data_IF_269963626604
#
_entry.id   IF_269963626604
#
_cell.length_a   1.000
_cell.length_b   1.000
_cell.length_c   1.000
_cell.angle_alpha   90.00
_cell.angle_beta   90.00
_cell.angle_gamma   90.00
#
_symmetry.space_group_name_H-M   'P 1'
#
loop_
_entity.id
_entity.type
_entity.pdbx_description
1 polymer ?
#
# COMPACT_ATOMS: atom_id res chain seq x y z
N UNK A 1 21.12 -74.09 -4.72
CA UNK A 1 22.15 -72.41 -3.84
C UNK A 1 21.21 -71.41 -4.52
N UNK A 2 20.29 -70.60 -4.14
CA UNK A 2 19.42 -69.82 -4.73
C UNK A 2 19.30 -68.77 -3.93
N UNK A 3 19.90 -67.26 -4.09
CA UNK A 3 20.09 -66.62 -3.69
C UNK A 3 18.83 -65.60 -3.47
N UNK A 4 18.14 -64.68 -2.47
CA UNK A 4 17.36 -64.10 -2.60
C UNK A 4 17.71 -62.75 -3.12
N UNK A 5 16.74 -62.20 -4.02
CA UNK A 5 16.83 -60.66 -4.49
C UNK A 5 16.07 -59.99 -3.63
N UNK A 6 17.00 -58.44 -3.12
CA UNK A 6 16.68 -57.79 -1.47
C UNK A 6 15.92 -56.92 -2.80
N UNK A 7 14.31 -56.65 -2.78
CA UNK A 7 14.03 -54.99 -3.55
C UNK A 7 13.97 -54.39 -2.84
N UNK A 8 14.74 -52.97 -2.64
CA UNK A 8 14.58 -51.48 -2.26
C UNK A 8 13.35 -50.90 -2.73
N UNK A 9 12.74 -51.19 -1.70
CA UNK A 9 11.47 -50.06 -2.18
C UNK A 9 12.30 -49.04 -1.34
N UNK A 10 12.23 -47.63 -3.09
CA UNK A 10 12.30 -46.54 -2.60
C UNK A 10 11.41 -45.77 -2.43
N UNK A 11 10.56 -45.26 -1.36
CA UNK A 11 9.52 -44.40 -1.32
C UNK A 11 9.93 -42.51 -1.60
N UNK A 12 8.79 -42.05 -1.82
CA UNK A 12 9.09 -40.62 -2.26
C UNK A 12 8.71 -39.80 -1.30
N UNK A 13 9.94 -39.25 -0.79
CA UNK A 13 9.36 -38.31 0.10
C UNK A 13 8.59 -37.35 -0.88
N UNK A 14 7.62 -37.17 -0.43
CA UNK A 14 6.76 -36.08 -0.41
C UNK A 14 7.34 -34.74 0.64
N UNK A 15 7.72 -33.94 -0.26
CA UNK A 15 8.47 -32.12 0.58
C UNK A 15 7.47 -31.45 0.06
N UNK A 16 6.43 -31.84 1.09
CA UNK A 16 5.21 -30.68 1.28
C UNK A 16 6.14 -29.13 1.95
N UNK A 17 5.92 -28.28 0.32
CA UNK A 17 6.10 -26.95 0.29
C UNK A 17 5.05 -26.36 1.08
N UNK A 18 5.76 -25.67 2.17
CA UNK A 18 5.16 -25.09 3.42
C UNK A 18 4.48 -23.53 2.33
N UNK A 19 3.18 -23.71 2.40
CA UNK A 19 2.64 -22.29 1.78
C UNK A 19 2.99 -21.28 3.09
N UNK A 20 3.83 -20.59 3.40
CA UNK A 20 3.55 -19.84 4.67
C UNK A 20 4.71 -19.15 4.52
N UNK A 21 3.91 -17.64 4.97
CA UNK A 21 4.51 -16.57 5.76
C UNK A 21 5.36 -15.29 4.67
N UNK A 22 4.97 -15.47 3.26
CA UNK A 22 6.00 -15.09 2.40
C UNK A 22 5.87 -13.28 2.38
N UNK A 23 4.60 -12.49 3.34
CA UNK A 23 4.61 -11.45 3.52
C UNK A 23 5.70 -11.10 4.94
N UNK A 24 5.82 -11.24 5.98
CA UNK A 24 6.03 -10.78 6.77
C UNK A 24 7.64 -10.81 6.96
N UNK A 25 8.31 -11.79 5.99
CA UNK A 25 9.81 -12.51 5.84
C UNK A 25 10.25 -11.27 4.70
N UNK A 26 9.52 -11.12 3.55
CA UNK A 26 9.69 -9.58 2.72
C UNK A 26 9.79 -8.68 3.13
N UNK A 27 8.54 -8.18 4.20
CA UNK A 27 8.51 -6.86 5.06
C UNK A 27 9.80 -7.04 5.94
N UNK A 28 10.23 -8.02 6.80
CA UNK A 28 11.41 -7.69 7.11
C UNK A 28 13.00 -7.29 6.13
N UNK A 29 12.98 -8.32 5.61
CA UNK A 29 14.17 -7.95 4.79
C UNK A 29 14.12 -6.85 3.95
N UNK A 30 12.81 -5.74 3.28
CA UNK A 30 13.09 -4.30 3.44
C UNK A 30 12.70 -3.35 4.28
N UNK A 31 12.97 -3.61 5.09
CA UNK A 31 13.06 -2.73 6.58
C UNK A 31 14.70 -2.56 6.81
N UNK A 32 15.33 -3.99 6.34
CA UNK A 32 16.45 -4.09 7.36
C UNK A 32 17.70 -3.69 5.78
N UNK A 33 16.53 -3.71 4.52
CA UNK A 33 17.28 -3.03 3.12
C UNK A 33 17.25 -1.46 3.40
N UNK A 34 16.32 -0.77 3.67
CA UNK A 34 15.87 0.60 4.37
C UNK A 34 16.61 1.20 5.10
N UNK A 35 17.36 0.68 5.93
CA UNK A 35 18.43 0.78 6.80
C UNK A 35 17.90 1.37 8.47
N UNK A 36 18.77 1.52 9.25
CA UNK A 36 18.12 2.25 10.79
C UNK A 36 17.81 3.26 10.44
N UNK A 37 16.51 3.45 11.53
CA UNK A 37 15.70 4.42 11.02
C UNK A 37 15.22 4.81 9.98
N UNK A 38 15.06 4.68 8.75
CA UNK A 38 14.90 4.95 7.22
C UNK A 38 13.73 6.40 7.44
N UNK A 39 13.93 7.35 6.66
CA UNK A 39 13.04 8.35 5.65
C UNK A 39 12.31 7.78 4.78
N UNK A 40 11.75 8.71 4.44
CA UNK A 40 10.56 8.02 3.47
C UNK A 40 11.32 7.69 2.19
N UNK A 41 12.01 8.73 1.67
CA UNK A 41 12.92 7.99 0.33
C UNK A 41 13.92 7.10 0.47
N UNK A 42 14.13 6.15 1.60
CA UNK A 42 14.57 5.22 2.06
C UNK A 42 13.58 4.19 2.12
N UNK A 43 12.32 4.51 2.75
CA UNK A 43 11.17 3.68 2.49
C UNK A 43 10.63 3.38 0.68
N UNK A 44 10.34 4.59 0.19
CA UNK A 44 10.20 4.33 -0.91
C UNK A 44 10.57 3.38 -1.83
N UNK A 45 12.18 3.40 -1.34
CA UNK A 45 13.15 2.28 -2.75
C UNK A 45 12.80 1.16 -1.91
N UNK A 46 11.95 0.57 -1.00
CA UNK A 46 12.04 -0.39 -0.68
C UNK A 46 10.27 -0.89 -0.73
N UNK A 47 9.35 0.01 -1.30
CA UNK A 47 8.28 -0.10 -1.22
C UNK A 47 7.79 -1.38 -2.30
N UNK A 48 6.66 -1.83 -1.96
CA UNK A 48 5.95 -2.82 -3.10
C UNK A 48 4.68 -2.48 -2.82
N UNK A 49 4.42 -2.12 -4.27
CA UNK A 49 2.98 -1.80 -4.93
C UNK A 49 1.83 -2.72 -5.00
N UNK A 50 2.48 -3.91 -4.71
CA UNK A 50 1.66 -5.33 -4.45
C UNK A 50 1.18 -5.62 -2.50
N UNK A 51 1.86 -4.58 -1.70
CA UNK A 51 1.45 -5.15 -0.13
C UNK A 51 0.94 -4.10 -0.02
N UNK A 52 1.07 -2.35 -1.33
CA UNK A 52 -0.08 -1.27 -0.69
C UNK A 52 -0.83 -2.02 -1.24
N UNK A 53 -1.87 -2.47 -2.60
CA UNK A 53 -2.83 -3.07 -3.01
C UNK A 53 -2.86 -4.19 -2.13
N UNK A 54 -2.71 -4.60 -1.15
CA UNK A 54 -3.78 -5.51 0.33
C UNK A 54 -3.95 -4.07 0.89
N UNK A 55 -3.09 -3.02 1.36
CA UNK A 55 -3.49 -2.42 2.13
C UNK A 55 -4.31 -0.97 1.77
N UNK A 56 -4.95 -1.16 0.16
CA UNK A 56 -6.07 -0.62 -0.40
C UNK A 56 -7.71 -0.98 0.49
N UNK A 57 -7.92 -2.14 0.58
CA UNK A 57 -9.06 -2.09 1.33
C UNK A 57 -9.68 -1.49 2.35
N UNK A 58 -8.76 -0.70 2.65
CA UNK A 58 -8.95 0.22 4.09
C UNK A 58 -9.11 1.37 3.22
N UNK A 59 -9.06 1.87 1.94
CA UNK A 59 -9.88 3.13 0.66
C UNK A 59 -10.88 2.51 0.25
N UNK A 60 -11.33 1.54 -0.14
CA UNK A 60 -12.13 1.12 -1.31
C UNK A 60 -13.42 1.44 -0.99
N UNK A 61 -13.72 1.07 0.68
CA UNK A 61 -14.97 1.15 0.82
C UNK A 61 -15.63 2.85 0.79
N UNK A 62 -14.65 3.89 0.45
CA UNK A 62 -14.81 5.06 0.44
C UNK A 62 -14.81 5.86 -0.66
N UNK A 63 -13.46 5.04 -1.57
CA UNK A 63 -12.85 5.47 -2.48
C UNK A 63 -12.95 4.33 -3.97
N UNK A 64 -12.94 4.82 -5.21
CA UNK A 64 -12.39 4.14 -6.40
C UNK A 64 -11.46 4.44 -7.22
N UNK A 65 -10.33 3.46 -7.65
CA UNK A 65 -9.11 3.61 -7.82
C UNK A 65 -9.19 3.52 -9.50
N UNK A 66 -9.94 2.88 -10.52
CA UNK A 66 -10.05 2.37 -11.67
C UNK A 66 -10.33 4.18 -12.56
N UNK A 67 -9.17 3.97 -13.46
CA UNK A 67 -9.54 5.13 -14.50
C UNK A 67 -11.29 5.21 -14.89
N UNK A 68 -11.78 6.47 -14.95
CA UNK A 68 -13.22 6.69 -15.06
C UNK A 68 -14.08 6.28 -13.60
N UNK A 69 -13.32 5.61 -12.27
CA UNK A 69 -14.26 5.45 -11.43
C UNK A 69 -15.21 6.54 -10.60
N UNK A 70 -16.61 6.13 -10.25
CA UNK A 70 -17.39 6.99 -9.82
C UNK A 70 -16.64 7.46 -8.31
N UNK A 71 -16.46 8.75 -7.96
CA UNK A 71 -16.60 9.46 -6.45
C UNK A 71 -17.66 8.88 -5.44
N UNK A 72 -16.87 8.28 -4.36
CA UNK A 72 -17.88 7.05 -3.44
C UNK A 72 -18.32 8.56 -2.32
N UNK A 73 -18.22 7.82 -1.09
CA UNK A 73 -17.84 8.88 0.27
C UNK A 73 -16.30 10.05 0.23
N UNK A 74 -15.63 9.38 -0.83
CA UNK A 74 -14.27 10.22 -1.28
C UNK A 74 -14.50 10.15 -2.63
N UNK A 75 -13.37 11.05 -3.27
CA UNK A 75 -13.10 10.90 -4.90
C UNK A 75 -12.61 9.79 -5.22
N UNK A 76 -12.48 9.60 -6.39
CA UNK A 76 -11.70 8.50 -7.56
C UNK A 76 -10.09 9.15 -7.51
N UNK A 77 -9.47 7.72 -6.98
CA UNK A 77 -7.99 8.11 -6.68
C UNK A 77 -7.14 7.65 -7.50
N UNK A 78 -7.69 7.04 -9.13
CA UNK A 78 -6.79 7.16 -10.23
C UNK A 78 -5.71 8.62 -10.69
N UNK A 79 -4.90 8.51 -10.57
CA UNK A 79 -3.78 9.64 -11.20
C UNK A 79 -4.09 10.51 -10.32
N UNK A 80 -3.82 10.13 -8.92
CA UNK A 80 -3.37 11.19 -7.61
C UNK A 80 -2.55 11.93 -7.70
N UNK A 81 -1.58 10.80 -7.80
CA UNK A 81 -0.36 11.05 -7.62
C UNK A 81 0.60 12.13 -8.35
N UNK A 82 0.83 13.31 -8.12
CA UNK A 82 1.11 14.50 -9.17
C UNK A 82 0.34 15.56 -8.88
N UNK A 83 -1.25 15.05 -9.19
CA UNK A 83 -2.44 15.70 -9.34
C UNK A 83 -2.53 16.84 -7.82
N UNK A 84 -3.13 17.80 -8.31
CA UNK A 84 -3.35 19.18 -7.78
C UNK A 84 -4.54 18.49 -6.46
N UNK A 85 -4.12 19.03 -5.14
CA UNK A 85 -5.03 18.55 -4.02
C UNK A 85 -6.59 19.49 -4.69
N UNK A 86 -8.00 18.41 -4.60
CA UNK A 86 -9.20 18.92 -4.66
C UNK A 86 -9.38 19.18 -6.36
N UNK A 87 -9.09 18.67 -6.94
CA UNK A 87 -8.53 18.72 -8.96
C UNK A 87 -10.16 17.85 -9.20
N UNK A 88 -10.78 17.20 -8.67
CA UNK A 88 -11.41 16.30 -9.19
C UNK A 88 -13.08 17.60 -8.90
N UNK A 89 -13.29 18.17 -9.79
CA UNK A 89 -14.65 18.84 -9.84
C UNK A 89 -15.81 18.39 -9.62
N UNK A 90 -15.75 16.81 -9.60
CA UNK A 90 -16.87 16.31 -9.58
C UNK A 90 -17.28 15.89 -8.29
N UNK A 91 -16.30 15.96 -7.37
CA UNK A 91 -16.22 15.55 -5.85
C UNK A 91 -15.95 16.92 -5.02
N UNK A 92 -17.77 17.15 -3.99
CA UNK A 92 -17.33 17.89 -3.07
C UNK A 92 -16.35 17.74 -2.07
N UNK A 93 -15.39 18.80 -2.16
CA UNK A 93 -14.18 18.88 -0.87
C UNK A 93 -14.59 19.99 -0.06
N UNK A 94 -13.99 19.61 1.49
CA UNK A 94 -14.38 20.26 1.78
C UNK A 94 -13.84 22.26 1.31
N UNK A 95 -13.99 23.42 2.11
CA UNK A 95 -13.17 24.14 1.93
C UNK A 95 -11.69 24.50 2.89
N UNK A 96 -11.92 23.23 3.66
CA UNK A 96 -10.30 23.76 4.47
C UNK A 96 -9.59 22.68 3.77
N UNK A 97 -9.80 21.47 2.39
CA UNK A 97 -9.25 20.69 2.35
C UNK A 97 -8.45 22.17 0.77
N UNK A 98 -9.82 22.03 0.05
CA UNK A 98 -9.31 23.63 -0.99
C UNK A 98 -8.31 24.53 -1.15
N UNK A 99 -8.38 24.96 0.45
CA UNK A 99 -7.72 26.03 1.04
C UNK A 99 -5.69 25.34 1.01
N UNK A 100 -5.86 23.76 1.55
CA UNK A 100 -4.58 23.61 2.04
C UNK A 100 -3.68 23.55 0.70
N UNK A 101 -4.23 23.18 -0.63
CA UNK A 101 -3.64 23.14 -2.10
C UNK A 101 -3.05 22.27 -2.19
N UNK A 102 -1.80 22.68 -2.90
CA UNK A 102 -0.61 22.53 -3.52
C UNK A 102 -0.78 20.73 -4.38
N UNK A 103 -0.31 20.21 -4.33
CA UNK A 103 -0.06 18.56 -5.36
C UNK A 103 0.03 17.81 -3.91
N UNK A 104 -0.48 16.40 -4.85
CA UNK A 104 -0.09 15.22 -4.40
C UNK A 104 1.17 14.38 -4.53
N UNK A 105 2.17 15.10 -4.02
CA UNK A 105 3.51 14.45 -4.06
C UNK A 105 3.95 13.48 -2.52
N UNK A 106 5.07 12.71 -2.70
CA UNK A 106 5.22 11.76 -1.66
C UNK A 106 4.97 11.78 -0.31
N UNK A 107 5.34 13.03 0.03
CA UNK A 107 5.84 13.93 1.12
C UNK A 107 4.77 14.21 1.54
N UNK A 108 3.79 14.87 1.07
CA UNK A 108 2.15 15.08 1.21
C UNK A 108 1.42 14.36 1.64
N UNK A 109 1.49 12.91 0.47
CA UNK A 109 1.01 12.14 0.68
C UNK A 109 1.09 10.92 1.81
N UNK A 110 2.44 11.08 2.06
CA UNK A 110 3.15 10.29 3.18
C UNK A 110 2.14 10.86 4.78
N UNK A 111 2.25 11.99 4.69
CA UNK A 111 1.83 13.14 6.16
C UNK A 111 0.39 12.95 6.21
N UNK A 112 -0.32 13.32 4.70
CA UNK A 112 -1.78 12.76 4.43
C UNK A 112 -2.32 11.53 5.53
N UNK A 113 -1.54 10.35 4.72
CA UNK A 113 -1.79 9.07 5.26
C UNK A 113 -1.67 8.66 6.71
N UNK A 114 -0.89 9.64 7.16
CA UNK A 114 -0.47 9.26 8.40
C UNK A 114 -1.30 9.94 9.63
N UNK A 115 -1.99 11.10 9.30
CA UNK A 115 -2.64 12.30 10.20
C UNK A 115 -3.67 12.73 9.40
N UNK A 116 -4.77 12.46 8.46
CA UNK A 116 -5.41 13.37 7.56
C UNK A 116 -6.19 14.50 8.38
N UNK A 117 -6.83 14.44 9.51
CA UNK A 117 -7.54 15.22 10.26
C UNK A 117 -6.42 16.29 11.07
N UNK A 118 -5.31 15.59 11.17
CA UNK A 118 -4.23 16.85 11.84
C UNK A 118 -3.49 17.73 10.45
N UNK A 119 -3.20 16.74 9.22
CA UNK A 119 -3.13 17.93 8.48
C UNK A 119 -3.83 18.78 8.11
N UNK A 120 -5.42 18.12 7.77
CA UNK A 120 -6.48 19.40 7.35
C UNK A 120 -7.36 18.84 8.15
N UNK A 121 -7.61 20.23 9.63
CA UNK A 121 -8.18 20.24 10.26
C UNK A 121 -9.67 20.83 9.64
N UNK A 122 -11.10 20.34 9.46
CA UNK A 122 -12.41 20.38 9.02
C UNK A 122 -12.24 19.49 7.73
N UNK A 123 -11.34 18.54 7.04
CA UNK A 123 -11.71 17.52 6.20
C UNK A 123 -12.71 16.64 7.00
N UNK A 124 -13.69 16.15 6.02
CA UNK A 124 -14.97 14.94 6.36
C UNK A 124 -14.16 13.67 5.92
N UNK A 125 -12.98 13.24 5.24
CA UNK A 125 -12.32 12.32 5.41
C UNK A 125 -12.28 11.47 6.86
N UNK A 126 -13.20 10.41 7.25
CA UNK A 126 -12.73 9.93 8.79
C UNK A 126 -12.36 9.14 8.84
N UNK A 127 -10.73 9.49 8.60
CA UNK A 127 -10.15 7.88 8.55
C UNK A 127 -8.42 8.52 9.58
N UNK A 128 -8.32 7.25 10.67
CA UNK A 128 -7.43 7.64 11.71
C UNK A 128 -6.47 7.61 11.35
N UNK A 129 -5.89 7.14 10.17
CA UNK A 129 -4.21 7.25 9.92
C UNK A 129 -3.63 6.06 9.39
N UNK A 130 -2.75 5.87 9.50
CA UNK A 130 -1.93 4.60 9.34
C UNK A 130 -0.21 5.24 10.20
N UNK A 131 -0.52 4.75 11.09
CA UNK A 131 1.11 4.87 11.87
C UNK A 131 2.39 4.02 11.19
N UNK A 132 2.40 2.98 10.82
CA UNK A 132 3.46 2.67 10.19
C UNK A 132 4.19 3.21 9.18
N UNK A 133 5.56 3.19 8.75
CA UNK A 133 5.39 4.05 7.74
C UNK A 133 6.06 3.50 6.18
N UNK A 134 6.44 2.26 6.49
CA UNK A 134 6.32 1.23 5.37
C UNK A 134 5.22 1.02 4.62
N UNK A 135 3.68 0.67 5.59
CA UNK A 135 2.73 0.76 4.80
C UNK A 135 2.37 1.62 4.15
N UNK A 136 2.49 3.17 4.39
CA UNK A 136 2.35 4.51 3.79
C UNK A 136 3.07 4.29 2.46
N UNK A 137 4.62 4.09 2.64
CA UNK A 137 5.29 4.28 1.21
C UNK A 137 4.68 2.80 0.63
N UNK A 138 4.44 1.43 0.89
CA UNK A 138 3.59 0.59 -0.04
C UNK A 138 2.49 1.32 -0.48
N UNK A 139 1.63 1.79 -0.29
CA UNK A 139 0.32 2.78 -0.55
C UNK A 139 0.82 3.41 -1.60
N UNK A 140 1.42 4.53 -1.08
CA UNK A 140 2.39 5.61 -2.38
C UNK A 140 2.74 4.94 -3.35
N UNK A 141 3.03 3.43 -3.32
CA UNK A 141 3.88 2.73 -4.35
C UNK A 141 2.65 2.67 -5.39
N UNK A 142 1.73 1.90 -4.58
CA UNK A 142 -0.01 1.04 -5.36
C UNK A 142 -0.23 2.61 -6.12
N UNK A 143 -0.44 3.80 -5.12
CA UNK A 143 -1.43 4.82 -5.78
C UNK A 143 -0.79 5.44 -7.04
N UNK A 144 0.51 5.13 -7.05
CA UNK A 144 1.51 5.68 -8.02
C UNK A 144 1.22 4.78 -9.40
N UNK A 145 1.02 3.44 -9.52
CA UNK A 145 0.36 2.62 -10.56
C UNK A 145 -0.61 2.82 -11.00
N UNK A 146 -1.68 3.83 -10.43
CA UNK A 146 -3.08 3.69 -11.33
C UNK A 146 -3.08 5.32 -12.00
N UNK A 147 -2.64 5.04 -13.03
CA UNK A 147 -2.09 6.47 -13.81
C UNK A 147 -3.33 5.96 -15.50
#
# INVERSE_FOLDING_TARGET
MTRPSVLWWLAPVLVLGGCGSGGDDDRAARLKAAGPNPDLAALLRVASADAGRGQFGRCAACHTIGKGGQALAGPNLHGIMGRAVAADARFGYTQALIDWGGRWDDARMDAWLAAPSRQVPGTRMAFGGIADPLTRADLIAYLKTAR
#
